data_IF_775273905923
#
_entry.id   IF_775273905923
#
_cell.length_a   1.000
_cell.length_b   1.000
_cell.length_c   1.000
_cell.angle_alpha   90.00
_cell.angle_beta   90.00
_cell.angle_gamma   90.00
#
_symmetry.space_group_name_H-M   'P 1'
#
loop_
_entity.id
_entity.type
_entity.pdbx_description
1 polymer ?
#
# COMPACT_ATOMS: atom_id res chain seq x y z
N UNK A 1 -43.24 -10.20 44.47
CA UNK A 1 -43.98 -9.14 44.69
C UNK A 1 -44.45 -8.38 43.15
N UNK A 2 -45.85 -8.15 43.49
CA UNK A 2 -46.76 -7.69 42.62
C UNK A 2 -46.56 -6.63 41.92
N UNK A 3 -46.88 -6.47 40.72
CA UNK A 3 -46.85 -5.48 40.17
C UNK A 3 -47.87 -5.98 39.02
N UNK A 4 -49.00 -5.06 38.84
CA UNK A 4 -50.10 -5.12 38.44
C UNK A 4 -50.22 -4.08 37.16
N UNK A 5 -50.55 -4.81 36.37
CA UNK A 5 -50.51 -4.20 34.66
C UNK A 5 -52.22 -3.75 34.38
N UNK A 6 -52.24 -3.00 34.78
CA UNK A 6 -53.93 -1.96 34.86
C UNK A 6 -53.50 -1.37 33.18
N UNK A 7 -54.46 -1.75 32.41
CA UNK A 7 -54.49 -1.54 31.39
C UNK A 7 -54.38 0.18 31.18
N UNK A 8 -53.55 -0.04 30.02
CA UNK A 8 -53.38 1.35 29.38
C UNK A 8 -53.25 1.36 28.14
N UNK A 9 -53.83 1.47 27.14
CA UNK A 9 -53.81 1.47 25.46
C UNK A 9 -52.52 2.55 25.47
N UNK A 10 -51.76 1.47 24.69
CA UNK A 10 -50.54 2.07 24.43
C UNK A 10 -51.00 2.82 22.68
N UNK A 11 -51.38 3.85 22.82
CA UNK A 11 -51.85 4.57 21.59
C UNK A 11 -50.84 5.12 20.77
N UNK A 12 -49.57 5.00 20.44
CA UNK A 12 -48.17 4.94 19.90
C UNK A 12 -47.70 3.68 19.45
N UNK A 13 -47.62 3.41 17.88
CA UNK A 13 -47.04 2.49 17.74
C UNK A 13 -45.25 3.04 17.35
N UNK A 14 -44.59 3.95 17.62
CA UNK A 14 -43.54 4.03 17.89
C UNK A 14 -42.57 3.73 19.17
N UNK A 15 -43.53 3.72 20.00
CA UNK A 15 -42.57 3.56 21.54
C UNK A 15 -42.43 1.98 21.41
N UNK A 16 -42.69 0.72 20.09
CA UNK A 16 -42.85 -0.59 20.59
C UNK A 16 -41.31 -1.00 19.86
N UNK A 17 -40.94 0.15 19.13
CA UNK A 17 -39.70 -0.64 18.27
C UNK A 17 -37.93 -0.43 18.91
N UNK A 18 -38.03 0.08 20.25
CA UNK A 18 -36.64 -0.06 21.14
C UNK A 18 -36.57 -0.42 22.11
N UNK A 19 -37.32 -1.32 22.42
CA UNK A 19 -37.12 -2.88 24.00
C UNK A 19 -37.44 -4.02 23.08
N UNK A 20 -36.69 -4.91 22.25
CA UNK A 20 -36.79 -6.37 22.43
C UNK A 20 -35.47 -6.85 21.59
N UNK A 21 -34.57 -5.81 21.81
CA UNK A 21 -33.27 -6.98 21.45
C UNK A 21 -32.85 -7.65 22.90
N UNK A 22 -33.31 -8.88 22.90
CA UNK A 22 -32.48 -9.55 23.89
C UNK A 22 -31.39 -9.18 23.77
N UNK A 23 -30.39 -8.84 25.59
CA UNK A 23 -29.17 -8.51 26.11
C UNK A 23 -28.58 -9.64 25.27
N UNK A 24 -28.88 -11.07 25.10
CA UNK A 24 -27.66 -11.86 24.20
C UNK A 24 -27.64 -11.97 23.02
N UNK A 25 -28.69 -11.62 22.47
CA UNK A 25 -28.54 -11.37 20.51
C UNK A 25 -27.90 -9.58 20.29
N UNK A 26 -27.58 -8.52 21.21
CA UNK A 26 -27.20 -7.49 20.87
C UNK A 26 -25.42 -8.00 20.12
N UNK A 27 -24.95 -8.94 20.47
CA UNK A 27 -23.49 -9.13 20.11
C UNK A 27 -23.39 -9.52 19.12
N UNK A 28 -24.36 -10.60 17.68
CA UNK A 28 -24.16 -10.78 16.63
C UNK A 28 -24.60 -9.68 16.07
N UNK A 29 -25.72 -8.85 16.71
CA UNK A 29 -26.23 -8.02 15.55
C UNK A 29 -24.95 -6.64 15.63
N UNK A 30 -24.42 -6.71 16.70
CA UNK A 30 -23.09 -5.85 16.64
C UNK A 30 -22.26 -5.70 15.92
N UNK A 31 -21.91 -6.81 16.04
CA UNK A 31 -21.01 -7.50 14.84
C UNK A 31 -21.07 -7.57 13.51
N UNK A 32 -22.31 -7.66 13.41
CA UNK A 32 -22.74 -7.08 12.08
C UNK A 32 -22.67 -5.79 11.31
N UNK A 33 -23.63 -5.31 12.41
CA UNK A 33 -22.93 -3.56 12.18
C UNK A 33 -21.42 -3.02 11.71
N UNK A 34 -20.70 -3.84 12.80
CA UNK A 34 -19.29 -3.78 12.47
C UNK A 34 -18.20 -3.92 11.36
N UNK A 35 -18.81 -5.02 11.03
CA UNK A 35 -18.14 -5.70 9.67
C UNK A 35 -18.98 -4.72 8.48
N UNK A 36 -20.17 -4.04 8.21
CA UNK A 36 -20.89 -3.27 7.38
C UNK A 36 -20.00 -2.22 7.34
N UNK A 37 -19.68 -1.58 8.19
CA UNK A 37 -19.14 -0.51 8.67
C UNK A 37 -17.43 -0.73 8.24
N UNK A 38 -16.69 -1.73 8.74
CA UNK A 38 -15.69 -2.26 8.33
C UNK A 38 -15.41 -2.44 6.06
N UNK A 39 -16.43 -2.81 5.96
CA UNK A 39 -16.66 -2.94 4.29
C UNK A 39 -16.95 -1.68 3.89
N UNK A 40 -17.67 -0.71 3.87
CA UNK A 40 -18.10 1.00 3.48
C UNK A 40 -16.76 1.36 3.57
N UNK A 41 -16.01 1.84 4.88
CA UNK A 41 -14.76 2.13 5.13
C UNK A 41 -13.82 1.43 4.20
N UNK A 42 -13.45 0.16 4.31
CA UNK A 42 -12.46 -0.48 2.72
C UNK A 42 -12.87 0.28 1.45
N UNK A 43 -13.90 0.44 1.01
CA UNK A 43 -14.31 0.57 -0.63
C UNK A 43 -14.50 2.29 -0.69
N UNK A 44 -14.44 3.03 0.61
CA UNK A 44 -14.05 4.34 0.52
C UNK A 44 -12.90 4.59 0.31
N UNK A 45 -11.49 3.68 0.52
CA UNK A 45 -10.36 3.75 0.98
C UNK A 45 -10.15 3.19 -0.65
N UNK A 46 -10.58 2.49 -1.06
CA UNK A 46 -10.31 2.12 -2.79
C UNK A 46 -11.06 3.35 -3.50
N UNK A 47 -11.77 3.98 -3.17
CA UNK A 47 -12.10 5.00 -3.76
C UNK A 47 -11.40 6.60 -3.82
N UNK A 48 -10.72 6.78 -2.89
CA UNK A 48 -9.72 7.84 -2.85
C UNK A 48 -8.75 7.66 -2.82
N UNK A 49 -8.24 6.39 -3.74
CA UNK A 49 -6.75 5.85 -3.42
C UNK A 49 -5.86 6.43 -4.47
N UNK A 50 -6.61 7.42 -5.75
CA UNK A 50 -5.50 8.09 -6.34
C UNK A 50 -5.39 9.41 -5.87
N UNK A 51 -6.36 9.90 -4.59
CA UNK A 51 -5.98 11.40 -3.88
C UNK A 51 -5.40 10.59 -2.14
N UNK A 52 -5.17 9.85 -1.98
CA UNK A 52 -4.46 9.17 -0.93
C UNK A 52 -2.50 9.54 -0.79
N UNK A 53 -2.58 10.20 -1.82
CA UNK A 53 -1.00 11.15 -2.38
C UNK A 53 -0.90 11.98 -0.55
N UNK A 54 -2.28 12.85 -0.60
CA UNK A 54 -2.50 14.05 0.31
C UNK A 54 -2.40 13.68 1.53
N UNK A 55 -1.77 14.11 2.32
CA UNK A 55 -1.80 14.40 3.74
C UNK A 55 -2.88 14.81 4.37
N UNK A 56 -4.30 15.68 3.90
CA UNK A 56 -5.04 15.82 4.48
C UNK A 56 -6.40 14.77 4.05
N UNK A 57 -6.49 13.84 2.67
CA UNK A 57 -7.15 13.00 2.63
C UNK A 57 -6.81 12.01 3.72
N UNK A 58 -5.70 11.38 4.05
CA UNK A 58 -4.86 10.35 4.68
C UNK A 58 -5.82 10.80 6.22
N UNK A 59 -5.66 12.15 6.90
CA UNK A 59 -6.33 12.88 8.18
C UNK A 59 -8.05 12.36 7.83
N UNK A 60 -8.42 12.41 6.76
CA UNK A 60 -10.10 12.51 7.02
C UNK A 60 -10.29 11.35 7.17
N UNK A 61 -9.88 10.44 6.08
CA UNK A 61 -9.95 9.03 6.23
C UNK A 61 -9.64 8.58 7.41
N UNK A 62 -8.62 8.80 8.43
CA UNK A 62 -8.11 8.40 9.35
C UNK A 62 -9.41 8.63 10.64
N UNK A 63 -9.86 9.90 10.37
CA UNK A 63 -10.80 10.77 11.26
C UNK A 63 -12.05 9.95 11.69
N UNK A 64 -12.54 9.46 9.96
CA UNK A 64 -13.24 8.88 9.71
C UNK A 64 -13.93 7.51 10.35
N UNK A 65 -12.46 7.08 10.49
CA UNK A 65 -12.52 5.93 11.37
C UNK A 65 -12.88 5.57 12.59
N UNK A 66 -11.94 6.73 12.86
CA UNK A 66 -12.05 6.82 14.63
C UNK A 66 -14.32 7.01 15.24
N UNK A 67 -14.48 8.01 14.49
CA UNK A 67 -15.52 8.08 14.74
C UNK A 67 -16.88 7.45 14.83
N UNK A 68 -16.12 6.23 14.28
CA UNK A 68 -17.38 4.48 14.33
C UNK A 68 -17.13 3.96 15.58
N UNK A 69 -16.14 4.60 16.15
CA UNK A 69 -16.47 3.48 17.31
C UNK A 69 -15.69 2.34 17.43
N UNK A 70 -15.27 1.69 16.07
CA UNK A 70 -14.97 0.72 16.17
C UNK A 70 -14.34 -0.26 16.63
N UNK A 71 -13.93 -1.55 17.35
CA UNK A 71 -13.05 -2.25 18.14
C UNK A 71 -12.04 -2.32 17.42
N UNK A 72 -10.79 -1.44 18.81
CA UNK A 72 -9.64 -1.49 18.02
C UNK A 72 -9.12 -2.35 17.19
N UNK A 73 -9.08 -3.56 17.48
CA UNK A 73 -8.23 -4.45 16.15
C UNK A 73 -8.49 -3.97 14.77
N UNK A 74 -9.86 -3.83 14.78
CA UNK A 74 -10.86 -3.24 13.59
C UNK A 74 -10.07 -2.16 12.90
N UNK A 75 -10.42 -0.99 13.57
CA UNK A 75 -10.12 0.02 13.82
C UNK A 75 -7.90 0.09 13.38
N UNK A 76 -7.55 -0.09 13.41
CA UNK A 76 -5.86 -0.32 13.68
C UNK A 76 -6.13 -1.20 12.37
N UNK A 77 -6.58 -2.20 11.74
CA UNK A 77 -6.33 -2.68 10.58
C UNK A 77 -6.73 -1.72 9.33
N UNK A 78 -7.89 -0.94 9.27
CA UNK A 78 -8.38 0.32 8.52
C UNK A 78 -6.79 1.14 8.22
N UNK A 79 -6.61 1.30 9.69
CA UNK A 79 -5.67 2.77 9.99
C UNK A 79 -4.15 2.02 8.93
N UNK A 80 -3.21 1.11 9.18
CA UNK A 80 -2.44 0.85 8.77
C UNK A 80 -2.82 0.38 6.69
N UNK A 81 -3.88 -0.10 6.55
CA UNK A 81 -4.57 -0.08 5.49
C UNK A 81 -4.55 1.23 4.64
N UNK A 82 -5.28 2.24 5.24
CA UNK A 82 -4.61 3.92 4.84
C UNK A 82 -3.36 4.00 4.94
N UNK A 83 -2.69 4.03 6.17
CA UNK A 83 -1.34 4.81 5.84
C UNK A 83 -0.30 3.66 4.79
N UNK A 84 -0.42 2.27 4.22
CA UNK A 84 0.42 2.10 3.53
C UNK A 84 -0.51 2.07 2.28
N UNK A 85 -1.65 2.48 1.88
CA UNK A 85 -2.00 2.73 0.34
C UNK A 85 -0.95 4.89 0.57
N UNK A 86 -1.50 5.19 1.23
CA UNK A 86 -0.61 6.72 1.42
C UNK A 86 1.22 6.71 1.09
N UNK A 87 1.63 5.50 1.52
CA UNK A 87 2.69 5.67 1.36
C UNK A 87 3.03 5.50 -0.09
N UNK A 88 2.38 3.90 -0.55
CA UNK A 88 2.44 3.56 -1.95
C UNK A 88 2.43 4.85 -2.75
N UNK A 89 1.52 5.60 -2.72
CA UNK A 89 0.93 6.73 -3.41
C UNK A 89 2.27 7.91 -3.21
N UNK A 90 2.79 8.12 -2.27
CA UNK A 90 3.10 9.32 -2.04
C UNK A 90 5.13 8.87 -2.63
N UNK A 91 4.91 8.02 -2.95
CA UNK A 91 6.59 7.62 -3.89
C UNK A 91 5.99 7.51 -5.49
N UNK A 92 5.03 7.19 -5.72
CA UNK A 92 4.26 6.98 -7.14
C UNK A 92 4.19 8.69 -7.60
N UNK A 93 3.83 9.68 -6.64
CA UNK A 93 3.95 10.80 -6.58
C UNK A 93 5.47 11.55 -6.48
N UNK A 94 6.84 10.84 -6.77
CA UNK A 94 7.82 11.02 -6.64
C UNK A 94 8.39 11.46 -5.54
N UNK A 95 7.49 11.41 -4.25
CA UNK A 95 7.96 11.59 -2.62
C UNK A 95 8.85 10.14 -2.02
N UNK A 96 10.30 10.11 -2.96
CA UNK A 96 10.89 8.90 -2.23
C UNK A 96 11.13 8.78 -1.19
N UNK A 97 11.45 7.92 -0.30
CA UNK A 97 11.71 8.05 1.55
C UNK A 97 13.69 8.22 0.89
N UNK A 98 13.68 8.54 2.15
CA UNK A 98 15.83 8.66 2.13
C UNK A 98 16.11 7.88 3.70
N UNK A 99 16.59 7.43 3.93
CA UNK A 99 16.62 6.00 4.77
C UNK A 99 18.65 6.66 4.52
N UNK A 100 18.74 5.77 6.34
CA UNK A 100 20.15 5.59 6.92
C UNK A 100 20.66 4.53 6.06
N UNK A 101 21.84 4.15 5.76
CA UNK A 101 22.43 2.77 5.56
C UNK A 101 23.87 2.66 6.33
N UNK A 102 23.65 1.16 6.26
CA UNK A 102 25.45 1.19 7.11
C UNK A 102 26.23 0.62 5.73
N UNK A 103 25.69 0.57 4.36
CA UNK A 103 26.86 0.29 3.53
C UNK A 103 27.41 2.01 2.90
N UNK A 104 28.68 1.82 2.55
CA UNK A 104 29.36 2.98 2.23
C UNK A 104 28.99 3.25 0.54
N UNK A 105 28.10 4.17 0.61
CA UNK A 105 27.34 4.42 -1.41
C UNK A 105 28.33 5.16 -1.35
N UNK A 106 28.76 5.66 -2.86
CA UNK A 106 29.88 6.37 -3.81
C UNK A 106 29.16 7.47 -3.65
N UNK A 107 29.81 8.62 -4.15
CA UNK A 107 29.49 9.80 -4.25
C UNK A 107 27.99 10.40 -3.36
N UNK A 108 27.69 9.81 -2.00
CA UNK A 108 26.74 10.97 -1.35
C UNK A 108 25.67 10.23 -2.03
N UNK A 109 25.48 9.23 -2.79
CA UNK A 109 24.06 8.96 -3.16
C UNK A 109 23.32 8.96 -1.87
N UNK A 110 21.97 8.97 -2.17
CA UNK A 110 20.71 8.72 -1.36
C UNK A 110 20.10 7.78 -1.07
N UNK A 111 20.40 6.84 0.00
CA UNK A 111 19.53 5.68 -0.15
C UNK A 111 18.16 5.87 0.15
N UNK A 112 17.16 4.74 -0.41
CA UNK A 112 15.51 4.74 -1.05
C UNK A 112 14.77 3.27 0.22
N UNK A 113 16.14 2.60 -0.42
CA UNK A 113 15.57 0.86 0.43
C UNK A 113 16.73 0.49 1.20
N UNK A 114 17.21 -0.15 2.17
CA UNK A 114 18.11 -1.26 2.56
C UNK A 114 17.01 -2.38 3.30
N UNK A 115 17.30 -3.71 2.19
CA UNK A 115 17.21 -4.80 3.27
C UNK A 115 17.60 -6.20 2.76
N UNK A 116 17.32 -6.69 3.76
CA UNK A 116 18.01 -8.42 3.47
C UNK A 116 16.84 -8.93 2.51
N UNK A 117 17.38 -9.64 1.72
CA UNK A 117 16.58 -10.17 0.20
C UNK A 117 17.29 -11.87 0.13
N UNK A 118 16.73 -12.70 -0.69
CA UNK A 118 16.68 -13.89 -1.59
C UNK A 118 17.18 -13.73 -2.85
N UNK A 119 18.27 -14.02 -3.66
CA UNK A 119 18.33 -13.80 -4.97
C UNK A 119 18.48 -15.27 -5.04
N UNK A 120 17.81 -15.22 -6.63
CA UNK A 120 17.92 -16.68 -7.34
C UNK A 120 19.18 -16.25 -8.31
N UNK A 121 20.33 -17.43 -8.08
CA UNK A 121 21.16 -16.86 -9.09
C UNK A 121 21.46 -18.27 -9.76
N UNK A 122 21.33 -18.49 -10.99
CA UNK A 122 22.18 -19.69 -11.51
C UNK A 122 21.12 -20.96 -11.24
N UNK A 123 20.47 -20.96 -10.44
CA UNK A 123 19.46 -21.84 -10.18
C UNK A 123 19.70 -22.03 -8.10
N UNK A 124 20.53 -21.41 -8.13
CA UNK A 124 20.47 -21.61 -6.42
C UNK A 124 20.02 -20.06 -5.71
N UNK A 125 19.80 -20.39 -4.88
CA UNK A 125 18.97 -19.00 -3.97
C UNK A 125 19.80 -19.12 -2.90
N UNK A 126 20.47 -17.72 -3.06
CA UNK A 126 21.53 -16.78 -2.27
C UNK A 126 20.98 -15.60 -1.33
N UNK A 127 21.19 -15.34 0.11
CA UNK A 127 21.31 -14.50 1.37
C UNK A 127 22.20 -13.84 0.55
N UNK A 128 21.25 -12.36 0.72
CA UNK A 128 21.69 -10.78 0.16
C UNK A 128 21.26 -9.83 0.92
N UNK A 129 21.45 -8.74 0.03
CA UNK A 129 21.11 -7.09 0.66
C UNK A 129 20.83 -6.31 -0.76
N UNK A 130 19.15 -6.02 -0.58
CA UNK A 130 18.80 -4.82 -2.07
C UNK A 130 18.78 -3.68 -1.29
N UNK A 131 19.69 -3.03 -2.15
CA UNK A 131 19.79 -1.85 -2.12
C UNK A 131 19.68 -0.92 -3.28
N UNK A 132 18.32 0.13 -2.83
CA UNK A 132 17.60 1.37 -3.91
C UNK A 132 18.26 2.43 -3.62
N UNK A 133 18.81 3.27 -4.87
CA UNK A 133 19.54 4.44 -4.25
C UNK A 133 19.54 5.24 -5.66
N UNK A 134 19.53 6.72 -5.04
CA UNK A 134 19.19 7.75 -6.50
C UNK A 134 20.07 7.96 -7.56
N UNK A 135 21.02 6.81 -8.06
CA UNK A 135 21.78 6.27 -8.90
C UNK A 135 21.45 4.91 -9.55
N UNK A 136 20.96 4.13 -8.74
CA UNK A 136 21.49 2.45 -8.84
C UNK A 136 20.68 1.39 -8.10
N UNK A 137 20.23 0.24 -8.86
CA UNK A 137 20.00 -0.95 -8.03
C UNK A 137 21.06 -1.54 -7.49
N UNK A 138 21.87 -2.14 -6.12
CA UNK A 138 22.52 -2.73 -5.90
C UNK A 138 22.29 -4.10 -4.97
N UNK A 139 22.55 -5.29 -5.27
CA UNK A 139 21.86 -6.37 -5.19
C UNK A 139 23.59 -6.77 -4.68
N UNK A 140 23.88 -7.13 -3.27
CA UNK A 140 25.07 -7.52 -2.92
C UNK A 140 24.77 -8.76 -2.15
N UNK A 141 25.22 -9.86 -2.50
CA UNK A 141 25.01 -10.90 -2.08
C UNK A 141 26.93 -12.11 -2.07
N UNK A 142 26.58 -12.88 -1.50
CA UNK A 142 28.09 -14.09 -1.43
C UNK A 142 28.75 -14.26 -2.53
N UNK A 143 28.23 -15.38 -3.50
CA UNK A 143 28.40 -15.45 -4.65
C UNK A 143 28.14 -14.92 -5.70
N UNK A 144 28.01 -13.23 -5.95
CA UNK A 144 27.93 -12.27 -6.63
C UNK A 144 26.96 -11.40 -6.54
N UNK A 145 26.89 -9.84 -6.82
CA UNK A 145 26.37 -8.84 -6.83
C UNK A 145 25.77 -8.48 -7.97
N UNK A 146 24.72 -7.93 -8.04
CA UNK A 146 23.98 -7.00 -9.09
C UNK A 146 24.32 -5.38 -9.02
N UNK A 147 24.77 -4.45 -9.63
CA UNK A 147 24.67 -3.43 -9.53
C UNK A 147 24.25 -2.78 -11.29
N UNK A 148 23.22 -2.02 -11.59
CA UNK A 148 21.86 -2.10 -12.30
C UNK A 148 21.82 -0.36 -12.61
N UNK A 149 22.38 0.59 -12.96
CA UNK A 149 21.84 2.34 -13.45
C UNK A 149 20.47 2.03 -13.29
N UNK A 150 19.83 3.22 -13.16
CA UNK A 150 18.21 3.02 -13.26
C UNK A 150 17.94 3.06 -14.76
N UNK A 151 18.80 3.91 -15.72
CA UNK A 151 18.89 3.58 -16.92
C UNK A 151 18.75 2.59 -17.89
N UNK A 152 19.47 1.36 -17.08
CA UNK A 152 19.50 -0.06 -17.25
C UNK A 152 18.36 -0.88 -17.17
N UNK A 153 17.46 -0.81 -16.12
CA UNK A 153 16.56 -1.17 -15.43
C UNK A 153 15.27 -0.87 -16.52
N UNK A 154 14.71 -2.14 -17.13
CA UNK A 154 13.92 -1.85 -18.30
C UNK A 154 12.34 -2.26 -17.34
N UNK A 155 12.13 -3.36 -16.67
CA UNK A 155 10.84 -3.51 -15.82
C UNK A 155 11.04 -4.14 -15.11
N UNK A 156 9.94 -4.31 -14.00
CA UNK A 156 9.73 -4.86 -12.38
C UNK A 156 8.71 -5.28 -12.44
N UNK A 157 8.74 -6.78 -11.88
CA UNK A 157 7.45 -7.86 -12.37
C UNK A 157 6.90 -8.36 -10.97
N UNK A 158 5.87 -7.88 -10.05
CA UNK A 158 5.87 -8.55 -9.12
C UNK A 158 5.33 -9.51 -8.98
N UNK A 159 5.37 -11.04 -8.24
CA UNK A 159 4.93 -11.89 -8.27
C UNK A 159 4.32 -12.17 -6.40
N UNK A 160 3.79 -12.85 -5.96
CA UNK A 160 3.25 -13.54 -5.19
C UNK A 160 4.05 -13.08 -3.71
N UNK A 161 5.43 -13.50 -4.40
CA UNK A 161 6.28 -13.37 -2.81
C UNK A 161 7.68 -13.01 -3.25
N UNK A 162 7.88 -12.57 -4.42
CA UNK A 162 9.35 -12.49 -4.98
C UNK A 162 9.12 -11.30 -6.24
N UNK A 163 9.92 -10.55 -6.78
CA UNK A 163 9.91 -9.73 -7.97
C UNK A 163 10.90 -10.00 -8.71
N UNK A 164 10.62 -10.04 -9.81
CA UNK A 164 12.08 -10.37 -11.26
C UNK A 164 11.65 -8.81 -11.92
N UNK A 165 13.33 -8.43 -11.36
CA UNK A 165 14.09 -7.65 -11.93
C UNK A 165 14.54 -7.55 -13.14
N UNK A 166 13.80 -6.78 -14.18
CA UNK A 166 14.61 -7.07 -15.60
C UNK A 166 15.64 -5.86 -16.00
N UNK A 167 16.84 -6.01 -16.33
CA UNK A 167 17.81 -5.41 -16.34
C UNK A 167 18.31 -5.32 -18.39
N UNK A 168 18.71 -4.32 -18.51
CA UNK A 168 19.64 -4.89 -19.91
C UNK A 168 20.35 -5.68 -20.34
N UNK A 169 20.63 -6.05 -19.60
CA UNK A 169 21.93 -7.34 -19.14
C UNK A 169 21.48 -8.85 -18.49
N UNK A 170 20.75 -8.69 -18.00
CA UNK A 170 20.11 -9.96 -16.96
C UNK A 170 19.08 -9.96 -16.03
N UNK A 171 18.74 -10.59 -15.90
CA UNK A 171 17.28 -10.38 -14.60
C UNK A 171 17.71 -11.48 -13.66
N UNK A 172 16.97 -10.82 -12.47
CA UNK A 172 17.13 -10.97 -11.12
C UNK A 172 15.91 -11.54 -10.43
N UNK A 173 15.84 -13.02 -10.13
CA UNK A 173 14.42 -13.04 -9.16
C UNK A 173 14.59 -12.55 -7.74
N UNK A 174 13.84 -11.64 -7.21
CA UNK A 174 14.55 -11.68 -5.65
C UNK A 174 13.34 -11.69 -4.34
N UNK A 175 13.41 -12.32 -3.48
CA UNK A 175 12.39 -12.19 -2.66
C UNK A 175 12.45 -11.55 -1.41
N UNK A 176 11.70 -10.63 -0.84
CA UNK A 176 11.65 -9.65 0.28
C UNK A 176 10.80 -9.95 0.87
N UNK A 177 10.65 -9.68 1.91
CA UNK A 177 9.39 -9.54 2.71
C UNK A 177 8.02 -8.58 2.23
N UNK A 178 8.43 -7.49 1.68
CA UNK A 178 7.39 -6.50 1.18
C UNK A 178 7.63 -6.53 -0.29
N UNK A 179 7.42 -7.18 -1.40
CA UNK A 179 7.31 -6.94 -2.89
C UNK A 179 6.45 -6.02 -3.73
N UNK A 180 5.66 -5.39 -2.91
CA UNK A 180 4.31 -4.61 -3.45
C UNK A 180 5.61 -3.11 -3.22
N UNK A 181 6.04 -3.52 -2.26
CA UNK A 181 6.54 -1.71 -1.77
C UNK A 181 7.92 -1.85 -2.60
N UNK A 182 8.51 -2.69 -2.45
CA UNK A 182 10.05 -2.23 -3.71
C UNK A 182 9.62 -2.19 -4.89
N UNK A 183 8.77 -3.06 -5.49
CA UNK A 183 8.12 -2.69 -6.91
C UNK A 183 7.89 -1.67 -7.14
N UNK A 184 6.97 -0.74 -6.20
CA UNK A 184 6.20 0.33 -6.01
C UNK A 184 7.71 1.32 -6.25
N UNK A 185 8.43 1.38 -5.45
CA UNK A 185 9.51 2.09 -4.89
C UNK A 185 10.91 2.38 -6.52
N UNK A 186 11.17 1.20 -6.75
CA UNK A 186 11.38 0.85 -7.85
C UNK A 186 11.08 1.46 -9.70
N UNK A 187 9.52 1.51 -9.78
CA UNK A 187 8.41 2.23 -10.45
C UNK A 187 8.94 3.95 -10.26
N UNK A 188 8.73 4.04 -9.39
CA UNK A 188 8.70 5.86 -8.80
C UNK A 188 9.93 6.15 -8.97
N UNK A 189 10.85 5.21 -8.09
CA UNK A 189 12.77 5.77 -8.47
C UNK A 189 13.02 6.25 -10.10
N UNK A 190 12.75 4.65 -11.10
CA UNK A 190 12.75 4.78 -12.30
C UNK A 190 12.00 6.30 -13.17
N UNK A 191 11.20 6.61 -12.56
CA UNK A 191 10.20 7.40 -13.39
C UNK A 191 10.91 8.42 -12.89
N UNK A 192 11.37 8.70 -11.48
CA UNK A 192 12.11 10.21 -11.15
C UNK A 192 13.74 10.20 -11.69
N UNK A 193 14.39 9.32 -12.14
CA UNK A 193 15.43 8.97 -12.41
C UNK A 193 16.30 9.07 -14.25
N UNK A 194 15.19 8.51 -14.26
CA UNK A 194 15.17 8.07 -16.23
C UNK A 194 14.02 9.03 -16.66
N UNK A 195 14.08 9.94 -16.71
CA UNK A 195 12.96 10.93 -17.85
C UNK A 195 13.09 10.16 -18.75
N UNK A 196 11.48 9.90 -19.19
CA UNK A 196 11.47 9.29 -20.42
C UNK A 196 11.10 10.46 -21.36
N UNK A 197 11.76 10.79 -22.31
CA UNK A 197 11.65 11.61 -23.26
C UNK A 197 10.18 11.16 -23.27
N UNK A 198 9.78 12.15 -23.91
CA UNK A 198 8.47 12.10 -24.34
C UNK A 198 7.77 11.93 -25.50
N UNK A 199 6.51 10.54 -25.41
CA UNK A 199 6.72 10.31 -26.69
C UNK A 199 7.10 11.56 -27.81
N UNK A 200 7.03 10.93 -28.83
CA UNK A 200 7.54 12.10 -29.86
C UNK A 200 6.26 12.28 -30.45
N UNK A 201 5.42 13.35 -30.68
CA UNK A 201 3.78 13.99 -30.59
C UNK A 201 4.13 13.18 -32.45
N UNK A 202 2.52 12.07 -32.59
CA UNK A 202 2.27 11.16 -33.53
C UNK A 202 1.93 12.69 -34.60
N UNK A 203 3.12 12.82 -35.75
CA UNK A 203 2.82 13.42 -36.69
C UNK A 203 0.99 13.92 -37.26
N UNK A 204 0.90 14.92 -37.06
CA UNK A 204 -0.76 14.94 -37.76
C UNK A 204 -0.24 14.86 -39.28
N UNK A 205 -1.42 13.70 -39.61
CA UNK A 205 -1.26 13.17 -41.00
C UNK A 205 -1.74 14.26 -41.65
N UNK A 206 -0.76 14.54 -43.18
CA UNK A 206 -1.06 15.01 -43.77
C UNK A 206 -2.34 14.75 -44.68
N UNK A 207 -3.29 16.03 -44.82
CA UNK A 207 -4.66 15.67 -44.99
C UNK A 207 -4.05 15.43 -46.44
N UNK A 208 -4.73 14.22 -47.03
CA UNK A 208 -4.93 14.29 -48.40
C UNK A 208 -5.62 15.26 -49.22
N UNK A 209 -5.28 16.17 -50.41
CA UNK A 209 -6.49 17.11 -50.91
C UNK A 209 -6.40 16.68 -52.31
#
# INVERSE_FOLDING_TARGET
>A
MIYNVRGGIVDNPKEILLCAIAEDDIGPHLERIYTLVEQRLANRIIEYAAYLGEDAVMQTLKSEIVNYDLPPLRAQRLIDQIERQHQLARMLLGNLPVIATNVALFNGEACHYDGSVQVLVAGDLLEGRLLLTSQRILILATAGGLTSAWAQCRAVEMMERSLVLVTATHNAMIMCSDPQYVATLIAAARHRYVPQAAPTPIRQGKRLG
#
